data_IF_834682921346
#
_entry.id   IF_834682921346
#
_cell.length_a   1.000
_cell.length_b   1.000
_cell.length_c   1.000
_cell.angle_alpha   90.00
_cell.angle_beta   90.00
_cell.angle_gamma   90.00
#
_symmetry.space_group_name_H-M   'P 1'
#
loop_
_entity.id
_entity.type
_entity.pdbx_description
1 polymer ?
#
# COMPACT_ATOMS: atom_id res chain seq x y z
N UNK A 1 9.43 24.40 -2.62
CA UNK A 1 9.19 24.21 -3.78
C UNK A 1 7.57 23.51 -3.62
N UNK A 2 6.88 22.41 -2.45
CA UNK A 2 5.66 22.04 -2.50
C UNK A 2 5.25 22.89 -1.33
N UNK A 3 5.21 23.67 -0.81
CA UNK A 3 4.82 24.13 0.71
C UNK A 3 4.05 25.65 0.06
N UNK A 4 4.62 26.42 -0.93
CA UNK A 4 3.90 27.17 -1.46
C UNK A 4 4.06 28.41 -0.25
N UNK A 5 3.44 29.28 0.27
CA UNK A 5 3.27 30.59 1.40
C UNK A 5 3.12 29.27 2.70
N UNK A 6 2.95 28.17 2.76
CA UNK A 6 2.49 27.38 4.04
C UNK A 6 3.63 27.69 5.02
N UNK A 7 3.88 28.77 5.76
CA UNK A 7 4.96 29.27 6.70
C UNK A 7 4.59 28.62 8.17
N UNK A 8 3.76 27.35 8.04
CA UNK A 8 3.00 26.75 9.28
C UNK A 8 4.20 25.31 9.61
N UNK A 9 4.91 25.14 8.29
CA UNK A 9 5.49 23.93 8.42
C UNK A 9 6.90 23.58 8.82
N UNK A 10 7.71 24.65 9.31
CA UNK A 10 8.65 25.43 10.00
C UNK A 10 8.09 25.15 11.42
N UNK A 11 6.89 25.11 12.09
CA UNK A 11 7.13 24.31 13.20
C UNK A 11 6.21 23.22 13.51
N UNK A 12 6.51 22.21 12.57
CA UNK A 12 5.59 20.91 12.85
C UNK A 12 7.31 20.05 13.31
N UNK A 13 6.63 18.82 13.73
CA UNK A 13 7.73 17.92 14.34
C UNK A 13 8.32 17.24 12.54
N UNK A 14 9.71 17.20 12.65
CA UNK A 14 10.26 16.59 11.11
C UNK A 14 9.53 15.88 10.44
N UNK A 15 9.27 14.65 11.54
CA UNK A 15 8.47 13.39 10.86
C UNK A 15 6.88 13.60 10.39
N UNK A 16 6.35 14.43 10.99
CA UNK A 16 4.76 15.25 10.52
C UNK A 16 5.14 16.44 9.30
N UNK A 17 6.47 17.13 9.32
CA UNK A 17 6.91 17.42 7.92
C UNK A 17 7.05 16.76 6.54
N UNK A 18 7.61 15.47 7.04
CA UNK A 18 8.10 14.43 6.21
C UNK A 18 6.91 13.85 5.24
N UNK A 19 6.10 13.68 6.65
CA UNK A 19 5.23 12.68 5.82
C UNK A 19 3.60 13.84 4.75
N UNK A 20 3.66 14.73 5.30
CA UNK A 20 2.83 16.28 4.40
C UNK A 20 3.47 16.33 3.50
N UNK A 21 5.07 15.93 3.11
CA UNK A 21 5.99 17.26 2.20
C UNK A 21 6.06 15.84 0.91
N UNK A 22 6.19 14.22 1.50
CA UNK A 22 5.99 13.58 0.47
C UNK A 22 4.58 13.28 -0.06
N UNK A 23 3.44 13.50 0.89
CA UNK A 23 2.48 13.60 0.41
C UNK A 23 2.00 14.57 -1.01
N UNK A 24 2.31 15.60 -0.43
CA UNK A 24 2.47 17.18 -1.49
C UNK A 24 3.52 16.59 -2.63
N UNK A 25 4.32 15.99 -2.50
CA UNK A 25 5.30 15.73 -3.68
C UNK A 25 4.73 14.62 -4.44
N UNK A 26 3.93 13.84 -4.33
CA UNK A 26 2.95 12.31 -5.03
C UNK A 26 1.93 13.70 -5.92
N UNK A 27 0.99 14.03 -4.76
CA UNK A 27 0.03 14.86 -5.71
C UNK A 27 0.74 15.81 -6.88
N UNK A 28 1.92 16.47 -6.57
CA UNK A 28 2.06 17.61 -7.54
C UNK A 28 2.72 17.08 -9.02
N UNK A 29 3.03 15.82 -8.80
CA UNK A 29 3.62 15.03 -9.40
C UNK A 29 2.82 13.95 -10.25
N UNK A 30 1.33 13.85 -9.90
CA UNK A 30 0.29 13.24 -10.71
C UNK A 30 0.46 11.78 -10.00
N UNK A 31 1.09 11.44 -9.13
CA UNK A 31 0.63 10.26 -8.00
C UNK A 31 -0.16 10.15 -7.44
N UNK A 32 -0.87 8.56 -7.30
CA UNK A 32 -2.05 9.49 -5.96
C UNK A 32 -1.53 8.03 -5.17
N UNK A 33 -1.88 7.97 -3.95
CA UNK A 33 -1.85 7.09 -3.23
C UNK A 33 -2.81 5.79 -3.22
N UNK A 34 -2.94 4.85 -2.28
CA UNK A 34 -4.26 3.54 -2.26
C UNK A 34 -5.51 4.07 -2.08
N UNK A 35 -6.31 3.39 -2.52
CA UNK A 35 -7.76 3.72 -2.36
C UNK A 35 -8.83 3.31 -2.83
N UNK A 36 -8.26 3.70 -4.54
CA UNK A 36 -9.09 3.75 -5.58
C UNK A 36 -10.13 2.55 -6.11
N UNK A 37 -8.70 1.73 -6.53
CA UNK A 37 -9.41 0.33 -6.82
C UNK A 37 -9.57 -0.53 -5.39
N UNK A 38 -9.35 -0.57 -4.08
CA UNK A 38 -9.95 -0.89 -3.20
C UNK A 38 -11.55 -0.27 -3.14
N UNK A 39 -11.30 1.07 -3.46
CA UNK A 39 -13.15 1.53 -3.01
C UNK A 39 -13.87 0.50 -4.13
N UNK A 40 -13.62 0.83 -5.23
CA UNK A 40 -13.62 0.43 -6.30
C UNK A 40 -14.55 -1.16 -6.30
N UNK A 41 -13.35 -1.89 -5.68
CA UNK A 41 -13.81 -3.37 -5.65
C UNK A 41 -14.65 -3.91 -4.71
N UNK A 42 -14.38 -2.77 -3.81
CA UNK A 42 -15.67 -2.69 -2.62
C UNK A 42 -17.26 -2.77 -2.99
N UNK A 43 -17.00 -1.55 -4.05
CA UNK A 43 -18.08 -1.13 -4.36
C UNK A 43 -19.23 -2.72 -5.03
N UNK A 44 -18.53 -3.10 -6.36
CA UNK A 44 -18.41 -4.21 -7.04
C UNK A 44 -19.09 -4.91 -5.87
N UNK A 45 -18.18 -5.87 -4.76
CA UNK A 45 -18.72 -5.90 -4.19
C UNK A 45 -20.02 -6.33 -3.74
N UNK A 46 -20.33 -5.05 -3.35
CA UNK A 46 -21.69 -4.81 -2.75
C UNK A 46 -22.72 -4.88 -3.91
N UNK A 47 -22.34 -4.27 -4.77
CA UNK A 47 -23.27 -4.84 -5.91
C UNK A 47 -24.40 -6.08 -6.30
N UNK A 48 -22.75 -6.79 -6.35
CA UNK A 48 -23.48 -8.91 -6.53
C UNK A 48 -23.31 -9.65 -5.43
N UNK A 49 -23.13 -8.90 -4.05
CA UNK A 49 -23.91 -9.47 -3.02
C UNK A 49 -22.79 -10.46 -2.57
N UNK A 50 -21.65 -10.24 -2.88
CA UNK A 50 -20.26 -10.72 -2.54
C UNK A 50 -19.90 -10.50 -1.33
N UNK A 51 -19.99 -11.67 -0.14
CA UNK A 51 -19.26 -11.51 1.27
C UNK A 51 -18.18 -11.01 1.00
N UNK A 52 -17.88 -9.55 1.60
CA UNK A 52 -16.26 -8.73 1.88
C UNK A 52 -16.07 -9.32 3.39
N UNK A 53 -14.87 -9.70 3.43
CA UNK A 53 -13.77 -9.50 4.71
C UNK A 53 -13.51 -8.85 5.18
N UNK A 54 -13.22 -7.91 6.01
CA UNK A 54 -12.10 -7.27 5.77
C UNK A 54 -11.27 -7.28 7.37
N UNK A 55 -9.87 -8.18 7.06
CA UNK A 55 -9.21 -8.67 7.85
C UNK A 55 -8.61 -7.17 8.95
N UNK A 56 -9.42 -6.36 9.84
CA UNK A 56 -9.05 -5.53 10.69
C UNK A 56 -8.25 -6.10 11.86
N UNK A 57 -7.58 -5.24 12.12
CA UNK A 57 -6.56 -5.40 13.04
C UNK A 57 -6.94 -4.17 13.92
N UNK A 58 -8.22 -3.87 15.19
CA UNK A 58 -8.03 -2.98 15.95
C UNK A 58 -6.95 -2.57 16.96
N UNK A 59 -6.30 -1.27 16.90
CA UNK A 59 -5.37 -0.59 17.45
C UNK A 59 -6.23 0.07 18.68
N UNK A 60 -6.87 -0.30 19.62
CA UNK A 60 -7.01 1.00 20.89
C UNK A 60 -6.57 1.38 21.31
N UNK A 61 -6.59 3.01 21.45
CA UNK A 61 -5.94 4.11 22.14
C UNK A 61 -7.06 4.37 23.36
N UNK A 62 -7.08 3.64 24.29
CA UNK A 62 -7.57 3.91 24.93
C UNK A 62 -7.39 5.31 25.93
N UNK A 63 -5.94 6.21 26.13
CA UNK A 63 -6.20 7.40 26.50
C UNK A 63 -5.40 8.10 25.69
N UNK A 64 -6.06 8.57 24.64
CA UNK A 64 -5.82 9.07 23.46
C UNK A 64 -4.82 10.67 23.60
N UNK A 65 -4.94 11.50 24.88
CA UNK A 65 -4.18 12.88 25.43
C UNK A 65 -3.25 12.04 26.25
N UNK A 66 -3.14 11.03 26.23
CA UNK A 66 -1.81 10.44 27.14
C UNK A 66 -0.69 10.25 26.06
N UNK A 67 -1.25 9.44 24.87
CA UNK A 67 -0.72 9.10 24.22
C UNK A 67 0.25 9.79 23.05
N UNK A 68 -0.83 11.36 22.58
CA UNK A 68 -0.37 12.69 22.12
C UNK A 68 0.92 13.55 23.38
N UNK A 69 0.49 13.37 24.56
CA UNK A 69 1.54 13.84 25.44
C UNK A 69 3.18 13.14 24.84
N UNK A 70 2.80 11.30 25.26
CA UNK A 70 3.67 10.13 25.33
C UNK A 70 4.39 10.81 23.81
N UNK A 71 4.18 10.71 22.88
CA UNK A 71 4.54 11.33 21.30
C UNK A 71 5.14 12.47 21.42
N UNK A 72 4.62 13.40 21.90
CA UNK A 72 5.36 14.56 22.18
C UNK A 72 6.29 14.81 23.30
N UNK A 73 6.40 14.09 24.04
CA UNK A 73 7.57 13.92 24.88
C UNK A 73 9.08 13.23 24.58
N UNK A 74 8.62 11.47 23.88
CA UNK A 74 9.52 10.22 23.47
C UNK A 74 9.01 9.84 22.19
N UNK A 75 8.78 10.65 21.35
CA UNK A 75 8.04 10.15 19.82
C UNK A 75 9.42 10.63 19.13
N UNK A 76 9.87 9.62 18.02
CA UNK A 76 11.11 10.51 17.28
C UNK A 76 10.57 11.58 16.24
N UNK A 77 12.27 12.02 16.79
CA UNK A 77 12.39 13.49 15.93
C UNK A 77 11.72 13.43 14.43
N UNK A 78 12.31 12.44 13.87
CA UNK A 78 12.05 12.37 12.23
C UNK A 78 13.07 13.09 11.72
N UNK A 79 14.13 13.44 12.11
CA UNK A 79 15.25 14.44 11.17
C UNK A 79 15.71 13.53 10.17
N UNK A 80 16.27 12.13 10.27
CA UNK A 80 16.58 11.02 9.43
C UNK A 80 15.48 11.12 8.55
N UNK A 81 14.02 10.29 8.86
CA UNK A 81 12.71 10.51 7.90
C UNK A 81 12.75 11.86 6.95
N UNK A 82 12.67 12.86 7.83
CA UNK A 82 12.64 14.60 6.44
C UNK A 82 14.07 14.24 6.02
N UNK A 83 14.85 13.95 6.15
CA UNK A 83 16.32 14.31 5.24
C UNK A 83 15.94 12.66 4.02
N UNK A 84 15.49 11.47 4.25
CA UNK A 84 14.97 10.91 3.28
C UNK A 84 14.26 11.14 2.67
N UNK A 85 12.86 12.04 2.94
CA UNK A 85 11.76 12.35 2.06
C UNK A 85 12.33 13.77 1.61
N UNK A 86 13.60 14.34 1.47
CA UNK A 86 14.37 14.95 1.12
C UNK A 86 14.84 14.59 -0.39
N UNK A 87 15.68 13.71 0.01
CA UNK A 87 16.50 12.97 -0.95
C UNK A 87 15.55 12.39 -2.31
N UNK A 88 14.05 11.62 -1.46
CA UNK A 88 13.42 10.66 -2.55
C UNK A 88 12.86 11.96 -3.83
N UNK A 89 11.90 13.20 -2.59
CA UNK A 89 11.62 13.86 -3.58
C UNK A 89 12.15 14.37 -4.97
N UNK A 90 13.71 14.90 -4.15
CA UNK A 90 14.58 15.47 -5.38
C UNK A 90 15.26 14.50 -6.17
N UNK A 91 15.47 12.79 -6.09
CA UNK A 91 16.37 12.08 -6.93
C UNK A 91 15.55 10.96 -7.44
N UNK A 92 14.28 10.33 -6.66
CA UNK A 92 13.21 9.24 -6.44
C UNK A 92 12.65 9.40 -7.49
N UNK A 93 11.44 10.47 -7.49
CA UNK A 93 10.32 10.82 -8.34
C UNK A 93 10.44 9.85 -9.51
N UNK A 94 10.92 9.40 -10.82
CA UNK A 94 11.35 9.01 -11.82
C UNK A 94 10.61 7.74 -11.50
N UNK A 95 11.32 6.83 -10.11
CA UNK A 95 10.84 5.87 -10.03
C UNK A 95 9.80 5.11 -9.77
N UNK A 96 9.37 6.03 -8.46
CA UNK A 96 7.96 6.00 -8.16
C UNK A 96 7.45 6.53 -9.66
N UNK A 97 7.27 7.36 -10.65
CA UNK A 97 7.19 7.28 -11.97
C UNK A 97 6.53 5.76 -12.73
N UNK A 98 8.06 5.65 -12.65
CA UNK A 98 8.12 3.89 -13.25
C UNK A 98 7.64 2.74 -12.86
N UNK A 99 7.46 2.79 -11.19
CA UNK A 99 6.52 1.70 -10.35
C UNK A 99 5.14 1.72 -10.99
N UNK A 100 4.59 3.27 -11.32
CA UNK A 100 3.09 3.28 -10.88
C UNK A 100 2.62 2.83 -12.48
N UNK A 101 3.41 3.01 -13.52
CA UNK A 101 3.35 2.72 -15.12
C UNK A 101 3.38 1.48 -14.99
N UNK A 102 4.24 0.82 -14.57
CA UNK A 102 4.42 -0.35 -14.54
C UNK A 102 3.22 -1.36 -13.46
N UNK A 103 2.83 -0.74 -12.33
CA UNK A 103 1.30 -1.38 -11.89
C UNK A 103 -0.04 -0.93 -12.97
N UNK A 104 -0.16 -0.14 -13.38
CA UNK A 104 -1.02 0.69 -13.94
C UNK A 104 -1.33 -0.42 -15.29
N UNK A 105 0.27 -0.97 -16.19
CA UNK A 105 -0.09 -1.75 -17.20
C UNK A 105 0.15 -3.32 -16.73
N UNK A 106 0.44 -3.70 -15.28
CA UNK A 106 0.34 -5.37 -14.98
C UNK A 106 2.37 -5.80 -15.51
N UNK A 107 3.06 -4.53 -15.85
CA UNK A 107 4.54 -5.38 -16.10
C UNK A 107 5.45 -5.27 -14.44
N UNK A 108 5.42 -6.72 -14.50
CA UNK A 108 5.14 -7.30 -12.96
C UNK A 108 7.05 -7.34 -13.23
N UNK A 109 7.26 -7.69 -14.09
CA UNK A 109 9.08 -7.57 -14.33
C UNK A 109 10.03 -6.19 -13.98
N UNK A 110 9.54 -5.45 -14.60
CA UNK A 110 9.48 -3.61 -14.09
C UNK A 110 9.00 -3.88 -12.75
N UNK A 111 7.85 -4.01 -12.32
CA UNK A 111 7.76 -3.76 -10.67
C UNK A 111 8.82 -4.44 -9.67
N UNK A 112 9.44 -5.71 -10.01
CA UNK A 112 10.06 -6.28 -9.59
C UNK A 112 11.74 -6.04 -9.62
N UNK A 113 12.07 -5.51 -10.73
CA UNK A 113 13.17 -4.63 -10.82
C UNK A 113 13.46 -2.86 -10.56
N UNK A 114 12.50 -1.82 -10.72
CA UNK A 114 12.61 -0.81 -9.63
C UNK A 114 12.90 -0.99 -8.56
N UNK A 115 13.56 -0.11 -8.08
CA UNK A 115 13.49 -0.66 -6.50
C UNK A 115 12.01 0.23 -5.87
N UNK A 116 12.21 -0.54 -4.77
CA UNK A 116 11.30 -0.04 -3.59
C UNK A 116 11.80 1.56 -2.67
N UNK A 117 11.42 2.33 -2.30
CA UNK A 117 11.55 3.06 -1.65
C UNK A 117 11.93 3.12 -0.22
N UNK A 118 13.04 3.35 0.07
CA UNK A 118 13.62 2.95 1.61
C UNK A 118 12.84 3.53 2.35
N UNK A 119 12.42 5.13 2.17
CA UNK A 119 11.50 5.86 2.66
C UNK A 119 10.40 5.27 3.11
N UNK A 120 9.72 4.05 3.16
CA UNK A 120 8.69 3.62 3.36
C UNK A 120 9.39 3.14 4.66
N UNK A 121 9.90 1.62 4.69
CA UNK A 121 10.79 0.89 5.70
C UNK A 121 11.32 1.85 6.82
N UNK A 122 12.30 2.92 6.50
CA UNK A 122 12.76 3.93 7.16
C UNK A 122 12.32 4.65 7.82
N UNK A 123 11.04 5.14 7.37
CA UNK A 123 10.24 6.20 8.26
C UNK A 123 9.18 5.34 9.04
N UNK A 124 8.35 4.41 8.31
CA UNK A 124 7.72 2.72 9.15
C UNK A 124 8.75 2.44 10.59
N UNK A 125 9.85 2.20 10.37
CA UNK A 125 10.88 1.98 11.50
C UNK A 125 11.37 2.91 12.74
N UNK A 126 11.20 4.14 12.03
CA UNK A 126 11.56 5.26 12.73
C UNK A 126 10.43 5.79 14.16
N UNK A 127 8.70 4.84 13.73
CA UNK A 127 7.93 5.12 14.27
C UNK A 127 7.44 4.27 15.53
N UNK A 128 8.12 2.76 14.73
CA UNK A 128 7.51 1.24 15.40
C UNK A 128 8.87 1.11 16.58
N UNK A 129 9.48 1.93 16.13
CA UNK A 129 11.00 1.37 17.12
C UNK A 129 11.18 1.93 17.94
N UNK A 130 10.34 3.60 18.46
CA UNK A 130 10.38 4.64 19.04
C UNK A 130 9.56 3.52 20.53
N UNK A 131 10.10 3.97 21.33
CA UNK A 131 9.63 3.52 23.21
C UNK A 131 8.15 4.05 23.17
N UNK A 132 8.11 4.86 22.35
CA UNK A 132 6.14 5.34 22.41
C UNK A 132 5.80 4.16 21.74
N UNK A 133 6.28 3.48 20.51
CA UNK A 133 4.97 2.68 19.86
C UNK A 133 4.79 1.46 20.43
N UNK A 134 5.96 0.86 21.69
CA UNK A 134 5.92 -0.40 22.37
C UNK A 134 4.83 0.02 23.85
N UNK A 135 4.66 1.11 24.21
CA UNK A 135 3.80 1.55 24.65
C UNK A 135 2.53 2.02 24.54
N UNK A 136 2.45 2.03 23.64
CA UNK A 136 1.23 1.85 22.61
C UNK A 136 0.85 0.16 21.73
N UNK A 137 1.48 -0.36 22.01
CA UNK A 137 0.85 -1.96 21.16
C UNK A 137 1.36 -1.49 20.09
N UNK A 138 1.87 -0.50 19.41
CA UNK A 138 2.25 -0.45 18.01
C UNK A 138 3.34 -1.13 17.20
N UNK A 139 4.46 -1.62 18.41
CA UNK A 139 5.83 -2.21 18.13
C UNK A 139 5.11 -3.55 17.03
N UNK A 140 3.98 -4.28 17.61
CA UNK A 140 3.72 -5.33 17.01
C UNK A 140 2.53 -5.48 16.10
N UNK A 141 1.60 -4.31 15.39
CA UNK A 141 1.21 -4.25 14.68
C UNK A 141 1.08 -5.12 13.72
N UNK A 142 2.26 -4.52 12.76
CA UNK A 142 2.54 -5.28 11.21
C UNK A 142 2.32 -6.67 11.03
N UNK A 143 2.96 -7.50 12.24
CA UNK A 143 3.17 -8.88 12.44
C UNK A 143 1.17 -9.00 12.44
N UNK A 144 0.99 -8.71 13.43
CA UNK A 144 -0.69 -8.79 13.87
C UNK A 144 -1.48 -8.73 12.37
N UNK A 145 -1.68 -7.91 12.00
CA UNK A 145 -2.06 -7.35 10.75
C UNK A 145 -1.83 -8.45 9.66
N UNK A 146 -0.65 -8.76 9.01
CA UNK A 146 -0.55 -9.88 8.54
C UNK A 146 -1.18 -11.17 8.92
N UNK A 147 -0.62 -11.69 10.40
CA UNK A 147 -1.74 -12.75 10.73
C UNK A 147 -3.10 -12.84 10.77
N UNK A 148 -3.31 -11.66 10.92
CA UNK A 148 -5.15 -11.76 10.90
C UNK A 148 -5.57 -11.99 9.26
N UNK A 149 -4.87 -11.14 8.55
CA UNK A 149 -4.96 -11.54 7.12
C UNK A 149 -5.01 -13.12 6.33
N UNK A 150 -3.71 -13.77 7.12
CA UNK A 150 -3.51 -15.01 6.34
C UNK A 150 -4.49 -15.86 7.03
N UNK A 151 -5.11 -15.37 8.20
CA UNK A 151 -5.93 -16.55 9.05
C UNK A 151 -7.38 -16.16 8.44
N UNK A 152 -7.68 -15.24 7.48
CA UNK A 152 -8.71 -15.05 6.76
C UNK A 152 -8.50 -15.56 5.53
N UNK A 153 -7.52 -15.28 4.81
CA UNK A 153 -7.27 -16.25 3.58
C UNK A 153 -7.09 -17.97 3.77
N UNK A 154 -6.63 -18.30 5.14
CA UNK A 154 -6.99 -20.01 4.90
C UNK A 154 -8.66 -19.83 5.65
N UNK A 155 -9.09 -19.27 5.81
CA UNK A 155 -10.70 -19.86 6.29
C UNK A 155 -11.47 -19.49 4.72
N UNK A 156 -11.76 -18.69 3.73
CA UNK A 156 -11.22 -17.93 2.82
C UNK A 156 -11.51 -19.39 1.82
N UNK A 157 -10.17 -19.87 1.55
CA UNK A 157 -9.72 -20.67 0.70
C UNK A 157 -10.14 -22.33 0.95
N UNK A 158 -10.50 -22.62 2.48
CA UNK A 158 -11.29 -23.67 3.17
C UNK A 158 -12.47 -23.49 2.51
N UNK A 159 -13.46 -22.34 2.69
CA UNK A 159 -14.54 -22.23 2.71
C UNK A 159 -15.03 -21.95 1.30
N UNK A 160 -14.29 -21.64 -0.02
CA UNK A 160 -14.25 -21.15 -1.17
C UNK A 160 -13.67 -22.20 -2.42
N UNK A 161 -14.53 -22.75 -3.44
CA UNK A 161 -13.71 -23.00 -4.40
C UNK A 161 -12.78 -21.84 -5.30
N UNK A 162 -13.50 -20.47 -4.73
CA UNK A 162 -12.71 -19.01 -5.17
C UNK A 162 -13.00 -18.26 -4.39
N UNK A 163 -11.77 -17.28 -4.36
CA UNK A 163 -11.68 -16.54 -3.23
C UNK A 163 -11.06 -15.21 -4.10
N UNK A 164 -11.11 -13.80 -3.93
CA UNK A 164 -10.17 -12.81 -4.16
C UNK A 164 -10.13 -11.93 -3.19
N UNK A 165 -9.24 -11.57 -3.40
CA UNK A 165 -8.10 -10.28 -2.06
C UNK A 165 -7.43 -9.33 -2.84
N UNK A 166 -7.28 -8.44 -2.34
CA UNK A 166 -6.86 -7.11 -3.10
C UNK A 166 -5.75 -6.86 -1.62
N UNK A 167 -4.80 -6.75 -2.19
CA UNK A 167 -3.14 -6.50 -1.37
C UNK A 167 -2.65 -5.31 -2.05
N UNK A 168 -1.46 -4.32 -1.40
CA UNK A 168 -0.53 -3.60 -1.54
C UNK A 168 -0.03 -4.47 -3.06
N UNK A 169 0.53 -3.83 -3.90
CA UNK A 169 1.84 -4.59 -4.77
C UNK A 169 3.00 -4.52 -3.84
N UNK A 170 3.65 -3.63 -3.03
CA UNK A 170 5.13 -3.92 -2.32
C UNK A 170 4.35 -5.39 -1.29
N UNK A 171 3.11 -5.59 -0.74
CA UNK A 171 2.64 -6.31 -0.06
C UNK A 171 3.20 -7.94 -0.24
N UNK A 172 2.70 -7.76 -1.82
CA UNK A 172 2.64 -8.94 -2.79
C UNK A 172 4.60 -9.47 -3.09
N UNK A 173 5.06 -8.01 -3.41
CA UNK A 173 6.79 -8.67 -3.76
C UNK A 173 7.87 -8.61 -2.86
N UNK A 174 6.97 -8.34 -1.64
CA UNK A 174 8.07 -8.91 -0.40
C UNK A 174 8.56 -9.95 -0.44
N UNK A 175 9.78 -10.41 -0.55
CA UNK A 175 10.33 -11.72 -0.89
C UNK A 175 9.73 -12.44 0.53
N UNK A 176 9.61 -12.05 1.70
CA UNK A 176 9.20 -12.35 2.80
C UNK A 176 8.00 -11.92 3.45
N UNK A 177 7.43 -11.64 2.33
CA UNK A 177 5.53 -11.04 3.01
C UNK A 177 4.61 -12.01 2.81
N UNK A 178 3.26 -11.67 2.19
CA UNK A 178 1.96 -12.57 2.56
C UNK A 178 2.27 -13.67 1.36
N UNK A 179 2.75 -13.80 0.10
CA UNK A 179 3.26 -14.97 -0.60
C UNK A 179 3.45 -15.89 -0.09
N UNK A 180 4.80 -15.33 0.49
CA UNK A 180 6.05 -16.91 1.15
C UNK A 180 5.48 -16.68 2.02
N UNK A 181 4.43 -16.32 3.04
CA UNK A 181 3.88 -17.19 4.11
C UNK A 181 2.81 -18.13 3.63
N UNK A 182 2.05 -18.08 2.56
CA UNK A 182 1.12 -18.70 1.85
C UNK A 182 1.78 -19.97 1.11
N UNK A 183 3.12 -19.77 0.89
CA UNK A 183 3.70 -20.95 -0.14
C UNK A 183 4.84 -22.09 1.35
N UNK A 184 4.89 -21.48 2.20
CA UNK A 184 5.36 -21.84 3.47
C UNK A 184 3.79 -22.93 4.06
N UNK A 185 3.24 -22.34 4.34
CA UNK A 185 1.65 -23.32 4.57
C UNK A 185 1.35 -24.38 3.41
N UNK A 186 1.81 -24.54 2.72
CA UNK A 186 1.72 -25.35 1.63
C UNK A 186 0.97 -25.13 -0.05
N UNK A 187 0.63 -24.34 0.14
CA UNK A 187 -0.47 -23.01 -0.91
C UNK A 187 1.04 -23.25 -2.22
N UNK A 188 -0.11 -23.38 -3.33
CA UNK A 188 0.97 -23.17 -4.42
C UNK A 188 0.64 -21.84 -5.32
N UNK A 189 1.54 -20.87 -5.55
CA UNK A 189 1.91 -19.70 -5.63
C UNK A 189 1.77 -19.04 -6.97
N UNK A 190 1.25 -18.87 -8.01
CA UNK A 190 1.90 -19.39 -9.39
C UNK A 190 1.63 -17.51 -9.82
N UNK A 191 2.31 -17.09 -10.39
CA UNK A 191 2.32 -15.48 -10.82
C UNK A 191 1.90 -15.59 -11.85
N UNK A 192 0.96 -14.34 -12.32
CA UNK A 192 0.14 -13.94 -13.30
C UNK A 192 1.43 -14.32 -14.65
N UNK A 193 2.45 -13.63 -14.88
CA UNK A 193 3.60 -13.52 -15.59
C UNK A 193 4.13 -15.42 -16.17
N UNK A 194 3.90 -16.41 -14.72
CA UNK A 194 4.22 -17.39 -14.90
C UNK A 194 3.43 -18.32 -16.27
N UNK A 195 2.48 -17.78 -16.75
CA UNK A 195 1.65 -18.12 -17.97
C UNK A 195 2.42 -17.99 -19.32
N UNK A 196 2.79 -17.22 -19.46
CA UNK A 196 3.95 -17.22 -21.05
C UNK A 196 4.75 -17.96 -21.81
N UNK A 197 4.61 -19.30 -20.55
CA UNK A 197 5.79 -19.98 -21.07
C UNK A 197 4.47 -21.27 -21.43
N UNK A 198 3.41 -21.42 -21.28
CA UNK A 198 2.32 -22.88 -21.51
C UNK A 198 1.08 -22.70 -21.33
N UNK A 199 0.14 -21.55 -21.74
CA UNK A 199 -1.33 -21.53 -21.09
C UNK A 199 -2.09 -20.30 -22.24
N UNK A 200 -2.24 -20.50 -23.72
CA UNK A 200 -3.03 -19.39 -24.24
C UNK A 200 -4.39 -19.22 -23.29
N UNK A 201 -4.83 -18.24 -22.81
CA UNK A 201 -5.58 -17.78 -22.46
C UNK A 201 -6.94 -18.24 -22.71
N UNK A 202 -7.99 -18.75 -21.99
CA UNK A 202 -9.58 -19.02 -22.39
C UNK A 202 -10.31 -17.35 -22.68
N UNK A 203 -10.24 -16.72 -21.92
CA UNK A 203 -10.80 -15.40 -21.41
C UNK A 203 -9.98 -14.39 -22.52
N UNK A 204 -10.30 -14.25 -23.55
CA UNK A 204 -10.53 -12.84 -24.41
C UNK A 204 -11.82 -12.40 -24.30
N UNK A 205 -12.32 -11.32 -23.74
CA UNK A 205 -13.50 -10.47 -23.67
C UNK A 205 -13.18 -9.55 -25.26
N UNK A 206 -14.35 -10.40 -26.18
CA UNK A 206 -14.43 -9.68 -27.37
C UNK A 206 -14.21 -7.79 -27.18
N UNK A 207 -13.29 -7.35 -28.02
CA UNK A 207 -13.01 -6.09 -27.95
C UNK A 207 -14.78 -5.74 -28.52
N UNK A 208 -15.61 -4.88 -27.63
CA UNK A 208 -16.58 -4.30 -28.44
C UNK A 208 -16.46 -3.32 -28.78
N UNK A 209 -16.31 -2.62 -30.05
CA UNK A 209 -16.52 -1.64 -31.07
C UNK A 209 -17.26 -0.93 -30.51
N UNK A 210 -17.03 0.59 -30.41
CA UNK A 210 -17.66 1.73 -30.06
C UNK A 210 -19.04 2.14 -31.17
N UNK A 211 -20.05 1.88 -30.93
CA UNK A 211 -20.99 2.45 -31.57
C UNK A 211 -21.05 3.55 -32.79
N UNK A 212 -21.34 4.03 -34.07
CA UNK A 212 -21.34 5.19 -34.48
C UNK A 212 -22.10 6.49 -34.05
N UNK A 213 -21.46 7.27 -33.77
CA UNK A 213 -22.22 8.85 -32.83
C UNK A 213 -23.53 8.87 -34.72
N UNK A 214 -24.76 8.96 -34.06
CA UNK A 214 -26.23 9.67 -34.79
C UNK A 214 -25.67 11.04 -34.89
N UNK A 215 -25.41 11.74 -35.92
CA UNK A 215 -25.49 13.00 -35.73
C UNK A 215 -27.33 13.28 -36.56
N UNK A 216 -27.94 13.99 -35.99
CA UNK A 216 -29.13 14.76 -36.33
C UNK A 216 -29.08 15.90 -35.89
N UNK A 217 -29.60 16.73 -36.81
CA UNK A 217 -29.63 18.28 -36.73
C UNK A 217 -30.88 19.06 -36.09
#
# INVERSE_FOLDING_TARGET
RYFGEDRGIGRYRPILAAAKLMKKAMQANGLRGDGEVTGTVATLAKQHGVKTVKPETTLEIREPRQAVKAFAASGPDGIACLGLVLDVVDHELPDFHARANAWATGDIDALRKVPESAYRDTCQSAITGAGFAKALGIDNLPARVEGAWLAAADDALAANTQSFAVLPMHDLLDPHGYLAALQARGYTVTAPDAGDATAADPATPASVAPAPATSDH
#
